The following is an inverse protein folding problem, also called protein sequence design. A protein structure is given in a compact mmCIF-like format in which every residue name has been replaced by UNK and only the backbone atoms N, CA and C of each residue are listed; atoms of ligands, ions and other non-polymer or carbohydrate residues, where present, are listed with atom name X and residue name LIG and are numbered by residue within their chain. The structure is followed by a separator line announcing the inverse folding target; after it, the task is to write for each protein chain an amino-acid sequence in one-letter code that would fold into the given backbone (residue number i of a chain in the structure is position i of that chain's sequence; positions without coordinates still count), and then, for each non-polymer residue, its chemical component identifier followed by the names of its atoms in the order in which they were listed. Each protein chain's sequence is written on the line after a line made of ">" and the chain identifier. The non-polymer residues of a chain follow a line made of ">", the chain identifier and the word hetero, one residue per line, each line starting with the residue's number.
data_IF_697368680184
#
_entry.id   IF_697368680184
#
_cell.length_a   1.000
_cell.length_b   1.000
_cell.length_c   1.000
_cell.angle_alpha   90.00
_cell.angle_beta   90.00
_cell.angle_gamma   90.00
#
_symmetry.space_group_name_H-M   'P 1'
#
loop_
_entity.id
_entity.type
_entity.pdbx_description
1 polymer ?
#
# COMPACT_ATOMS: atom_id res chain seq x y z
N UNK A 1 22.14 16.08 12.68
CA UNK A 1 20.75 15.78 12.68
C UNK A 1 20.49 14.88 13.83
N UNK A 2 19.67 15.24 14.54
CA UNK A 2 19.69 13.66 15.95
C UNK A 2 18.41 13.07 15.40
N UNK A 3 19.25 11.71 15.59
CA UNK A 3 19.21 10.44 15.68
C UNK A 3 17.88 10.55 16.73
N UNK A 4 16.03 10.07 16.48
CA UNK A 4 15.19 10.02 17.41
C UNK A 4 14.95 7.69 16.95
N UNK A 5 15.43 7.67 16.02
CA UNK A 5 14.95 6.05 15.72
C UNK A 5 16.46 5.77 15.92
N UNK A 6 17.17 5.11 16.97
CA UNK A 6 18.14 4.19 16.62
C UNK A 6 18.21 3.13 15.82
N UNK A 7 17.09 2.57 15.57
CA UNK A 7 17.31 0.96 14.57
C UNK A 7 16.07 1.31 13.70
N UNK A 8 16.00 1.97 12.76
CA UNK A 8 15.54 2.15 11.61
C UNK A 8 15.05 1.21 10.52
N UNK A 9 14.30 0.78 9.90
CA UNK A 9 14.51 0.41 8.50
C UNK A 9 13.52 0.89 7.36
N UNK A 10 14.03 0.74 5.89
CA UNK A 10 13.07 1.95 4.96
C UNK A 10 13.04 0.24 4.00
N UNK A 11 11.97 0.66 3.58
CA UNK A 11 11.26 -0.81 2.16
C UNK A 11 11.22 0.04 1.16
N UNK A 12 11.69 0.29 -0.19
CA UNK A 12 10.98 0.42 -1.25
C UNK A 12 11.00 -0.72 -2.40
N UNK A 13 9.48 -0.44 -2.49
CA UNK A 13 8.44 -1.61 -2.94
C UNK A 13 8.08 -1.76 -4.35
N UNK A 14 9.13 -2.81 -4.75
CA UNK A 14 8.44 -2.57 -6.29
C UNK A 14 7.42 -3.67 -6.80
N UNK A 15 6.76 -4.23 -7.49
CA UNK A 15 6.50 -5.26 -8.22
C UNK A 15 6.26 -7.06 -7.63
N UNK A 16 7.89 -7.27 -7.80
CA UNK A 16 8.26 -7.73 -7.61
C UNK A 16 9.06 -8.24 -6.62
N UNK A 17 10.25 -7.44 -6.46
CA UNK A 17 10.99 -7.18 -5.36
C UNK A 17 10.83 -6.35 -4.72
N UNK A 18 11.57 -6.08 -3.13
CA UNK A 18 11.57 -5.06 -2.80
C UNK A 18 13.06 -5.03 -1.95
N UNK A 19 13.66 -3.79 -1.92
CA UNK A 19 14.77 -3.46 -0.87
C UNK A 19 14.58 -3.13 0.32
N UNK A 20 15.04 -3.90 1.42
CA UNK A 20 15.06 -3.29 2.42
C UNK A 20 16.27 -2.87 3.21
N UNK A 21 16.20 -1.47 3.20
CA UNK A 21 17.35 -1.20 4.78
C UNK A 21 17.53 -1.03 5.99
N UNK A 22 18.23 -1.25 6.33
CA UNK A 22 18.30 -1.17 8.12
C UNK A 22 19.42 -0.77 8.61
N UNK A 23 18.82 0.42 9.14
CA UNK A 23 20.42 1.19 10.21
C UNK A 23 20.28 0.76 11.76
N UNK A 24 21.42 0.56 12.43
CA UNK A 24 21.73 0.41 13.25
C UNK A 24 22.73 1.04 13.71
N UNK A 25 22.86 1.57 15.78
CA UNK A 25 23.99 1.72 16.15
C UNK A 25 25.47 0.82 15.79
N UNK A 26 26.51 1.40 15.14
CA UNK A 26 27.64 0.79 15.20
C UNK A 26 28.37 0.09 16.22
N UNK A 27 29.17 -0.87 16.77
CA UNK A 27 29.53 -1.49 17.69
C UNK A 27 30.85 -0.45 18.12
N UNK A 28 31.32 0.33 17.18
CA UNK A 28 32.73 0.76 17.13
C UNK A 28 32.52 2.51 17.37
N UNK A 29 30.94 2.90 17.89
CA UNK A 29 31.45 4.03 18.98
C UNK A 29 29.82 4.95 18.18
N UNK A 30 28.69 5.62 19.26
CA UNK A 30 27.38 6.05 18.78
C UNK A 30 27.38 7.05 17.51
N UNK A 31 28.50 7.56 16.85
CA UNK A 31 28.01 8.39 15.42
C UNK A 31 28.48 8.05 14.47
N UNK A 32 28.79 6.70 14.75
CA UNK A 32 29.31 5.79 13.39
C UNK A 32 27.32 4.67 13.56
N UNK A 33 27.22 4.46 12.39
CA UNK A 33 26.22 3.75 11.54
C UNK A 33 26.59 2.90 10.96
N UNK A 34 25.91 1.73 11.37
CA UNK A 34 25.58 -0.17 10.39
C UNK A 34 24.52 0.13 9.58
N UNK A 35 24.61 -0.09 8.19
CA UNK A 35 23.47 0.17 6.91
C UNK A 35 23.86 -1.49 6.71
N UNK A 36 22.50 -1.57 6.37
CA UNK A 36 22.47 -3.20 5.52
C UNK A 36 21.17 -2.95 4.67
N UNK A 37 22.18 -3.42 3.15
CA UNK A 37 20.64 -3.56 2.31
C UNK A 37 20.42 -5.18 1.86
N UNK A 38 19.03 -5.41 1.99
CA UNK A 38 18.68 -6.98 1.64
C UNK A 38 17.45 -6.56 0.33
N UNK A 39 17.62 -7.60 -0.50
CA UNK A 39 16.99 -7.46 -1.51
C UNK A 39 15.65 -8.48 -1.50
N UNK A 40 14.00 -8.61 -1.33
CA UNK A 40 13.56 -9.52 -1.41
C UNK A 40 12.33 -9.70 -2.39
N UNK A 41 12.06 -11.03 -2.38
CA UNK A 41 10.69 -11.55 -3.04
C UNK A 41 9.42 -10.49 -2.86
N UNK A 42 8.61 -10.25 -3.32
CA UNK A 42 7.09 -9.65 -2.80
C UNK A 42 6.68 -11.01 -2.53
N UNK A 43 7.29 -12.03 -2.31
CA UNK A 43 5.79 -13.64 -1.84
C UNK A 43 5.68 -13.54 -0.91
N UNK A 44 4.90 -14.07 -0.15
CA UNK A 44 4.42 -14.51 1.60
C UNK A 44 5.89 -15.07 2.18
N UNK A 45 6.59 -15.83 1.50
CA UNK A 45 7.73 -16.81 2.21
C UNK A 45 8.49 -15.42 2.24
N UNK A 46 9.24 -14.77 1.84
CA UNK A 46 10.15 -13.75 1.62
C UNK A 46 9.66 -12.32 2.37
N UNK A 47 8.50 -12.44 2.37
CA UNK A 47 7.94 -11.44 3.66
C UNK A 47 8.55 -11.81 5.03
N UNK A 48 7.60 -13.35 5.33
CA UNK A 48 8.20 -13.68 6.71
C UNK A 48 9.74 -13.80 6.73
N UNK A 49 10.59 -13.72 6.03
CA UNK A 49 12.31 -14.04 6.09
C UNK A 49 12.50 -12.09 6.15
N UNK A 50 12.10 -11.60 5.82
CA UNK A 50 12.14 -9.70 6.10
C UNK A 50 11.59 -9.54 7.15
N UNK A 51 10.39 -10.00 7.81
CA UNK A 51 10.21 -9.50 9.25
C UNK A 51 11.09 -10.37 10.30
N UNK A 52 10.79 -11.63 10.19
CA UNK A 52 12.27 -12.26 11.13
C UNK A 52 13.96 -11.72 11.14
N UNK A 53 14.04 -10.82 10.10
CA UNK A 53 15.68 -10.46 9.55
C UNK A 53 15.42 -9.06 10.55
N UNK A 54 14.12 -8.21 10.62
CA UNK A 54 13.96 -6.92 11.05
C UNK A 54 13.17 -7.29 12.52
N UNK A 55 13.22 -8.00 13.18
CA UNK A 55 12.83 -8.32 14.50
C UNK A 55 14.32 -8.79 15.10
N UNK A 56 15.29 -9.68 14.69
CA UNK A 56 16.20 -9.75 14.82
C UNK A 56 17.27 -8.85 14.89
N UNK A 57 17.42 -7.92 13.92
CA UNK A 57 17.96 -6.71 14.28
C UNK A 57 17.37 -5.26 15.20
N UNK A 58 16.40 -6.03 16.10
CA UNK A 58 15.42 -5.07 16.78
C UNK A 58 14.97 -3.35 16.35
N UNK A 59 14.67 -3.70 15.47
CA UNK A 59 14.29 -2.95 14.32
C UNK A 59 12.65 -2.21 14.89
N UNK A 60 13.23 -0.46 15.75
CA UNK A 60 12.22 0.20 16.42
C UNK A 60 10.83 0.91 15.58
N UNK A 61 11.15 1.12 13.76
CA UNK A 61 10.69 1.71 12.89
C UNK A 61 11.03 1.27 11.76
N UNK A 62 10.01 1.09 10.78
CA UNK A 62 9.85 0.48 9.64
C UNK A 62 9.21 1.52 8.73
N UNK A 63 9.74 2.08 7.88
CA UNK A 63 8.95 3.47 6.92
C UNK A 63 8.80 2.33 5.33
N UNK A 64 7.78 3.30 5.10
CA UNK A 64 7.15 2.01 3.45
C UNK A 64 6.61 3.53 2.93
N UNK A 65 7.31 3.57 1.28
CA UNK A 65 6.76 4.24 0.59
C UNK A 65 5.45 3.96 0.24
N UNK A 66 4.53 4.71 -0.01
CA UNK A 66 2.81 4.45 -0.76
C UNK A 66 3.51 4.27 -1.84
N UNK A 67 3.52 3.58 -2.55
CA UNK A 67 3.61 2.88 -4.17
C UNK A 67 2.93 2.03 -5.02
N UNK A 68 1.47 2.47 -5.36
CA UNK A 68 0.56 1.86 -5.99
C UNK A 68 -0.11 1.27 -4.86
N UNK A 69 -0.58 -0.41 -4.89
CA UNK A 69 -0.83 -0.95 -3.95
C UNK A 69 0.00 -2.42 -3.21
N UNK A 70 1.27 -2.29 -3.31
CA UNK A 70 2.64 -3.18 -3.60
C UNK A 70 2.93 -3.02 -2.59
N UNK A 71 2.96 -1.85 -1.37
CA UNK A 71 3.25 -1.95 -0.40
C UNK A 71 2.03 -2.77 1.03
N UNK A 72 0.76 -2.68 0.64
CA UNK A 72 -0.44 -3.73 0.95
C UNK A 72 -0.25 -5.39 1.61
N UNK A 73 0.42 -5.96 1.43
CA UNK A 73 1.10 -7.12 1.89
C UNK A 73 2.39 -7.06 2.69
N UNK A 74 3.30 -6.15 2.20
CA UNK A 74 4.18 -5.81 3.33
C UNK A 74 3.97 -5.59 4.72
N UNK A 75 2.82 -4.40 4.72
CA UNK A 75 2.27 -3.44 5.59
C UNK A 75 1.68 -4.72 6.65
N UNK A 76 0.72 -5.06 5.74
CA UNK A 76 -0.51 -6.34 6.77
C UNK A 76 0.53 -7.45 7.91
N UNK A 77 1.67 -7.50 6.75
CA UNK A 77 2.47 -8.95 7.53
C UNK A 77 3.32 -8.06 8.73
N UNK A 78 3.89 -6.65 8.60
CA UNK A 78 4.87 -6.38 9.33
C UNK A 78 4.42 -5.66 11.14
N UNK A 79 2.84 -4.82 10.62
CA UNK A 79 2.31 -4.59 11.40
C UNK A 79 1.96 -5.02 12.87
N UNK A 80 1.64 -6.27 12.71
CA UNK A 80 1.00 -6.82 13.88
C UNK A 80 2.61 -6.61 14.72
N UNK A 81 4.37 -7.20 14.33
CA UNK A 81 5.23 -7.42 15.04
C UNK A 81 5.72 -6.20 15.63
N UNK A 82 5.68 -4.76 14.37
CA UNK A 82 6.48 -3.74 14.51
C UNK A 82 6.02 -2.40 14.08
N UNK A 83 6.50 -1.35 14.52
CA UNK A 83 5.88 -0.34 14.13
C UNK A 83 6.21 0.04 12.89
N UNK A 84 5.17 -0.20 11.86
CA UNK A 84 5.20 0.44 10.66
C UNK A 84 4.51 1.76 10.07
N UNK A 85 5.46 2.78 9.32
CA UNK A 85 4.96 4.09 8.99
C UNK A 85 4.84 3.85 7.44
N UNK A 86 3.61 3.98 6.67
CA UNK A 86 3.23 4.31 5.57
C UNK A 86 3.62 5.86 5.45
N UNK A 87 4.74 6.46 4.02
CA UNK A 87 4.68 7.45 3.63
C UNK A 87 4.18 7.65 2.70
N UNK A 88 4.22 9.25 2.02
CA UNK A 88 3.40 9.29 0.67
C UNK A 88 4.83 10.03 -0.31
N UNK A 89 5.13 9.39 -1.21
CA UNK A 89 6.16 9.34 -2.17
C UNK A 89 6.33 11.00 -2.16
N UNK A 90 5.20 11.81 -2.53
CA UNK A 90 6.05 13.26 -2.69
C UNK A 90 6.06 14.31 -1.72
N UNK A 91 5.75 13.50 -0.59
CA UNK A 91 6.65 14.34 0.13
C UNK A 91 7.80 14.13 1.37
N UNK A 92 8.32 12.87 0.79
CA UNK A 92 9.63 12.09 0.85
C UNK A 92 10.31 12.91 0.13
N UNK A 93 10.00 12.93 -1.65
CA UNK A 93 10.84 13.80 -2.25
C UNK A 93 10.78 15.20 -2.36
N UNK A 94 10.04 15.49 -1.51
CA UNK A 94 10.20 17.57 -1.66
C UNK A 94 11.47 17.22 -0.02
N UNK A 95 11.74 16.90 0.23
CA UNK A 95 13.14 16.91 1.17
C UNK A 95 14.22 17.22 0.36
N UNK A 96 15.19 18.07 0.93
CA UNK A 96 16.50 18.07 0.20
C UNK A 96 17.68 17.33 0.60
N UNK A 97 17.77 16.72 -0.15
CA UNK A 97 19.00 15.82 -0.26
C UNK A 97 19.41 15.04 -1.73
N UNK A 98 20.60 14.03 -1.77
CA UNK A 98 20.88 13.83 -3.01
C UNK A 98 20.26 12.21 -3.32
N UNK A 99 19.60 12.19 -4.06
CA UNK A 99 18.84 11.13 -4.77
C UNK A 99 19.74 10.54 -6.18
N UNK A 100 19.83 9.12 -5.58
CA UNK A 100 20.60 7.74 -6.26
C UNK A 100 19.56 6.65 -6.55
N UNK A 101 19.50 6.28 -7.58
CA UNK A 101 18.67 5.03 -7.42
C UNK A 101 18.57 3.70 -6.63
N UNK A 102 19.99 3.50 -6.01
CA UNK A 102 20.39 2.64 -5.46
C UNK A 102 20.17 3.31 -3.53
N UNK A 103 19.82 4.48 -3.52
CA UNK A 103 19.83 5.09 -2.28
C UNK A 103 18.38 5.60 -1.73
N UNK A 104 17.29 5.03 -2.12
CA UNK A 104 15.85 5.15 -2.01
C UNK A 104 15.28 4.78 -1.03
N UNK A 105 15.91 3.22 -0.44
CA UNK A 105 15.53 2.78 0.89
C UNK A 105 16.48 3.35 1.85
N UNK A 106 17.70 3.64 1.23
CA UNK A 106 19.01 4.02 2.44
C UNK A 106 18.50 5.86 2.92
N UNK A 107 17.97 6.13 2.07
CA UNK A 107 17.66 8.02 2.37
C UNK A 107 16.21 7.96 2.65
N UNK A 108 15.41 6.90 2.45
CA UNK A 108 14.75 7.18 3.35
C UNK A 108 14.49 6.47 4.89
N UNK A 109 15.12 5.65 4.94
CA UNK A 109 15.65 4.82 6.32
C UNK A 109 16.90 5.97 6.95
N UNK A 110 17.08 7.23 6.65
CA UNK A 110 18.10 8.23 6.90
C UNK A 110 16.71 9.03 7.55
N UNK A 111 15.87 9.38 6.69
CA UNK A 111 14.74 10.23 7.07
C UNK A 111 14.07 9.66 7.99
N UNK A 112 13.57 8.70 8.81
CA UNK A 112 12.74 7.86 9.22
C UNK A 112 13.52 8.02 10.34
N UNK A 113 15.00 7.85 10.70
CA UNK A 113 15.64 7.77 11.64
C UNK A 113 15.99 9.03 12.50
N UNK A 114 15.32 10.11 11.62
CA UNK A 114 15.63 11.63 12.27
C UNK A 114 14.55 11.85 12.64
N UNK A 115 13.12 11.17 12.15
CA UNK A 115 11.98 11.53 12.13
C UNK A 115 11.79 12.60 11.80
N UNK A 116 11.70 12.98 10.36
CA UNK A 116 11.43 13.65 8.99
C UNK A 116 10.35 13.76 8.80
N UNK A 117 9.74 12.62 8.64
CA UNK A 117 8.63 11.63 7.97
C UNK A 117 7.41 11.55 8.70
N UNK A 118 6.79 12.35 7.67
CA UNK A 118 5.08 12.81 8.00
C UNK A 118 4.50 10.89 7.56
N UNK A 119 3.54 10.42 8.66
CA UNK A 119 2.95 9.05 8.30
C UNK A 119 1.42 9.67 7.96
N UNK A 120 1.24 8.68 6.87
CA UNK A 120 0.40 8.63 6.45
C UNK A 120 -0.86 7.85 7.16
N UNK A 121 -2.13 7.62 7.62
CA UNK A 121 -3.26 7.17 7.98
C UNK A 121 -3.72 5.93 7.00
N UNK A 122 -3.35 4.73 7.95
CA UNK A 122 -3.68 3.26 7.33
C UNK A 122 -4.65 3.22 8.35
N UNK A 123 -6.02 3.07 8.09
CA UNK A 123 -7.28 2.53 8.44
C UNK A 123 -7.05 0.89 9.30
N UNK A 124 -7.51 0.64 10.36
CA UNK A 124 -7.30 -0.26 10.92
C UNK A 124 -8.22 -1.36 9.87
N UNK A 125 -7.83 -2.93 10.23
CA UNK A 125 -8.41 -3.87 10.01
C UNK A 125 -9.61 -4.00 9.45
N UNK A 126 -10.31 -3.57 10.63
CA UNK A 126 -12.11 -3.73 9.97
C UNK A 126 -12.82 -2.90 9.25
N UNK A 127 -12.04 -1.40 9.12
CA UNK A 127 -12.45 -0.16 8.22
C UNK A 127 -12.04 -0.49 6.93
N UNK A 128 -10.20 -1.47 6.57
CA UNK A 128 -10.02 -1.83 5.49
C UNK A 128 -10.85 -3.03 4.72
N UNK A 129 -11.59 -3.60 5.47
CA UNK A 129 -12.50 -5.02 4.72
C UNK A 129 -13.45 -3.87 4.90
N UNK A 130 -14.05 -3.18 5.27
CA UNK A 130 -15.68 -2.88 4.84
C UNK A 130 -14.98 -1.54 3.84
N UNK A 131 -14.01 -0.89 3.32
CA UNK A 131 -13.68 -0.12 2.26
C UNK A 131 -13.61 -0.96 1.09
N UNK A 132 -12.74 -2.16 1.27
CA UNK A 132 -12.88 -3.19 0.02
C UNK A 132 -14.10 -3.65 0.00
N UNK A 133 -14.48 -4.47 1.08
CA UNK A 133 -15.89 -4.98 0.38
C UNK A 133 -17.35 -3.87 -0.45
N UNK A 134 -17.09 -2.45 -0.16
CA UNK A 134 -18.17 -1.23 -0.72
C UNK A 134 -17.47 -0.28 -2.03
N UNK A 135 -16.18 -0.92 -2.15
CA UNK A 135 -15.51 -0.29 -3.98
C UNK A 135 -16.02 -1.44 -4.66
N UNK A 136 -15.27 -3.11 -4.19
CA UNK A 136 -15.67 -3.87 -4.54
C UNK A 136 -17.80 -3.59 -5.39
N UNK A 137 -18.28 -3.76 -4.65
CA UNK A 137 -19.49 -3.90 -4.25
C UNK A 137 -20.09 -2.20 -5.50
N UNK A 138 -19.56 -1.54 -5.53
CA UNK A 138 -19.47 -0.41 -6.33
C UNK A 138 -18.98 -0.69 -7.92
N UNK A 139 -18.03 -1.46 -8.11
CA UNK A 139 -17.33 -1.96 -9.35
C UNK A 139 -18.01 -2.77 -10.01
N UNK A 140 -18.96 -4.23 -9.14
CA UNK A 140 -19.72 -4.62 -9.60
C UNK A 140 -21.21 -4.44 -9.99
N UNK A 141 -21.29 -2.56 -9.55
CA UNK A 141 -22.91 -2.36 -9.77
C UNK A 141 -22.57 -1.42 -10.76
N UNK A 142 -21.10 -0.83 -11.39
CA UNK A 142 -20.60 -0.21 -12.42
C UNK A 142 -20.70 -1.02 -14.15
N UNK A 143 -20.00 -2.68 -13.72
CA UNK A 143 -20.18 -3.63 -14.58
C UNK A 143 -21.95 -3.94 -14.90
N UNK A 144 -22.33 -4.10 -13.93
CA UNK A 144 -24.11 -4.26 -14.43
C UNK A 144 -24.59 -3.66 -15.22
N UNK A 145 -24.54 -2.09 -14.45
CA UNK A 145 -24.94 -1.03 -15.89
C UNK A 145 -24.14 -1.22 -17.05
N UNK A 146 -23.00 -1.00 -17.39
CA UNK A 146 -22.13 -1.69 -18.31
C UNK A 146 -22.70 -2.60 -19.23
N UNK A 147 -22.92 -3.76 -18.72
CA UNK A 147 -23.83 -4.79 -19.45
C UNK A 147 -24.95 -4.64 -19.88
N UNK A 148 -25.88 -4.34 -19.26
CA UNK A 148 -26.88 -3.79 -19.63
C UNK A 148 -27.18 -2.75 -20.73
N UNK A 149 -26.10 -1.62 -20.69
CA UNK A 149 -25.98 -0.77 -21.87
C UNK A 149 -25.71 -0.96 -23.10
N UNK A 150 -24.90 -2.18 -22.59
CA UNK A 150 -24.28 -2.89 -23.92
C UNK A 150 -25.10 -3.65 -24.81
N UNK A 151 -26.08 -4.46 -23.71
CA UNK A 151 -27.63 -5.37 -24.63
C UNK A 151 -28.64 -4.42 -24.64
N UNK A 152 -28.52 -3.61 -24.35
CA UNK A 152 -29.81 -1.99 -24.68
C UNK A 152 -29.12 -1.72 -26.26
N UNK A 153 -27.68 -1.31 -26.31
CA UNK A 153 -27.08 -1.28 -28.16
C UNK A 153 -27.73 -2.47 -28.68
N UNK A 154 -27.28 -3.13 -28.62
CA UNK A 154 -27.53 -4.22 -29.55
C UNK A 154 -29.02 -4.60 -29.89
N UNK A 155 -29.90 -4.59 -28.57
CA UNK A 155 -31.09 -4.76 -29.13
C UNK A 155 -31.36 -3.68 -30.19
N UNK A 156 -30.99 -2.43 -29.88
CA UNK A 156 -31.45 -0.92 -30.75
C UNK A 156 -31.00 -1.31 -32.29
N UNK A 157 -29.78 -2.11 -32.38
CA UNK A 157 -29.21 -2.24 -33.86
C UNK A 157 -29.65 -3.49 -34.41
N UNK A 158 -30.42 -4.05 -33.65
CA UNK A 158 -31.59 -4.69 -34.28
C UNK A 158 -32.84 -4.90 -34.41
N UNK A 159 -32.91 -3.02 -34.02
CA UNK A 159 -34.49 -2.78 -34.56
C UNK A 159 -35.09 -2.49 -32.98
N UNK A 160 -35.06 -3.27 -32.02
CA UNK A 160 -35.74 -4.06 -30.60
C UNK A 160 -35.38 -2.44 -29.72
N UNK A 161 -36.60 -1.72 -29.74
CA UNK A 161 -36.49 -0.50 -28.70
C UNK A 161 -37.34 -1.66 -27.14
N UNK A 162 -36.01 -1.97 -26.67
CA UNK A 162 -36.37 -2.70 -25.53
C UNK A 162 -36.85 -1.53 -23.83
N UNK A 163 -36.53 0.19 -23.83
CA UNK A 163 -37.59 1.08 -23.32
C UNK A 163 -39.30 0.99 -23.28
N UNK A 164 -39.10 0.63 -24.70
CA UNK A 164 -40.86 0.76 -25.05
C UNK A 164 -41.65 -1.26 -24.62
N UNK A 165 -41.03 -1.68 -24.26
CA UNK A 165 -41.27 -3.10 -23.92
C UNK A 165 -40.93 -3.41 -22.17
N UNK A 166 -40.10 -3.45 -21.68
CA UNK A 166 -39.35 -3.34 -20.06
C UNK A 166 -38.97 -2.07 -19.78
N UNK A 167 -39.74 -1.57 -18.71
CA UNK A 167 -38.98 -0.25 -18.24
C UNK A 167 -36.85 -0.19 -17.84
N UNK A 168 -36.25 0.49 -18.31
CA UNK A 168 -34.94 0.54 -18.14
C UNK A 168 -34.71 0.59 -16.68
N UNK A 169 -34.47 -0.15 -16.61
CA UNK A 169 -33.15 -0.44 -15.03
C UNK A 169 -32.83 0.28 -14.49
N UNK A 170 -32.87 1.90 -14.78
CA UNK A 170 -32.52 3.11 -14.18
C UNK A 170 -33.63 3.45 -13.28
N UNK A 171 -34.95 2.88 -13.71
CA UNK A 171 -35.62 2.78 -12.62
C UNK A 171 -36.09 1.52 -11.55
N UNK A 172 -35.21 0.97 -11.27
CA UNK A 172 -35.14 0.36 -10.06
C UNK A 172 -35.25 1.38 -8.63
N UNK A 173 -36.66 1.51 -7.82
CA UNK A 173 -36.53 2.51 -6.90
C UNK A 173 -36.50 1.83 -5.84
N UNK A 174 -36.51 0.40 -5.66
CA UNK A 174 -35.94 -0.19 -4.35
C UNK A 174 -34.65 -1.05 -4.97
N UNK A 175 -33.50 -1.30 -4.43
CA UNK A 175 -32.74 -1.94 -5.07
C UNK A 175 -33.27 -3.60 -5.28
N UNK A 176 -31.96 -4.42 -5.60
CA UNK A 176 -32.18 -5.75 -5.82
C UNK A 176 -33.15 -6.31 -4.72
N UNK A 177 -33.95 -7.28 -5.44
CA UNK A 177 -35.01 -8.23 -4.54
C UNK A 177 -34.58 -8.84 -3.14
N UNK A 178 -33.22 -8.84 -3.03
CA UNK A 178 -32.69 -9.25 -1.68
C UNK A 178 -32.52 -8.70 -0.52
N UNK A 179 -33.29 -7.68 -0.50
CA UNK A 179 -34.06 -6.37 0.57
C UNK A 179 -35.05 -6.61 1.20
N UNK A 180 -35.54 -8.23 1.43
CA UNK A 180 -36.57 -8.78 1.87
C UNK A 180 -35.95 -9.49 2.95
#
# INVERSE_FOLDING_TARGET
>A
MDVLHERCAALDIGKKNLKACVRTPSPSGRRSRRQEIRTFSTTTNALLELRDWLVAERVTLVVMEATGDYWRGAFYLLEDCLNVILVNAAHAKGLPGRKTDVADAAWLCQLGECGLLKASFVPPEPIRHLRDLTRYRSTLAGELAREAQRLEKELEDAGIKLSTVAPTSSGYPDGPCWRR
#
